data_IF_886431615277
#
_entry.id   IF_886431615277
#
_cell.length_a   1.000
_cell.length_b   1.000
_cell.length_c   1.000
_cell.angle_alpha   90.00
_cell.angle_beta   90.00
_cell.angle_gamma   90.00
#
_symmetry.space_group_name_H-M   'P 1'
#
loop_
_entity.id
_entity.type
_entity.pdbx_description
1 polymer ?
#
# COMPACT_ATOMS: atom_id res chain seq x y z
N UNK A 1 -3.81 -1.81 1.05
CA UNK A 1 -2.89 -3.51 1.34
C UNK A 1 -2.00 -3.21 2.01
N UNK A 2 -1.56 -4.24 2.72
CA UNK A 2 -0.18 -4.12 3.67
C UNK A 2 1.03 -3.42 3.23
N UNK A 3 1.54 -2.44 3.86
CA UNK A 3 2.79 -2.12 3.28
C UNK A 3 3.64 -3.25 3.82
N UNK A 4 4.65 -3.17 2.74
CA UNK A 4 5.70 -3.92 3.11
C UNK A 4 7.05 -3.37 4.35
N UNK A 5 6.60 -2.33 4.59
CA UNK A 5 7.08 -1.41 5.90
C UNK A 5 5.95 -1.86 6.65
N UNK A 6 5.21 -2.14 6.72
CA UNK A 6 4.17 -2.93 7.86
C UNK A 6 5.26 -4.20 8.96
N UNK A 7 5.46 -4.23 9.97
CA UNK A 7 6.01 -5.03 10.80
C UNK A 7 5.79 -6.46 10.95
N UNK A 8 6.22 -7.15 10.77
CA UNK A 8 5.68 -8.73 10.77
C UNK A 8 4.81 -9.52 12.11
N UNK A 9 3.92 -8.69 12.27
CA UNK A 9 2.89 -8.82 13.06
C UNK A 9 1.93 -9.48 12.98
N UNK A 10 1.56 -9.42 11.74
CA UNK A 10 -0.04 -10.03 10.79
C UNK A 10 0.34 -11.56 10.25
N UNK A 11 0.91 -12.50 10.77
CA UNK A 11 1.03 -13.54 10.56
C UNK A 11 1.17 -13.81 9.07
N UNK A 12 1.25 -14.49 8.54
CA UNK A 12 1.35 -14.49 6.33
C UNK A 12 0.34 -14.14 5.80
N UNK A 13 0.77 -12.78 5.95
CA UNK A 13 -0.25 -12.01 5.22
C UNK A 13 0.67 -11.22 4.00
N UNK A 14 0.12 -11.24 2.77
CA UNK A 14 1.00 -10.27 1.87
C UNK A 14 1.23 -9.35 1.80
N UNK A 15 2.20 -8.55 1.82
CA UNK A 15 2.54 -7.13 1.94
C UNK A 15 2.83 -6.80 0.19
N UNK A 16 2.70 -5.62 -0.17
CA UNK A 16 3.29 -4.63 -1.14
C UNK A 16 4.22 -3.65 -0.94
N UNK A 17 5.03 -4.38 -2.10
CA UNK A 17 6.08 -3.53 -2.04
C UNK A 17 5.62 -2.16 -3.33
N UNK A 18 6.73 -1.09 -3.35
CA UNK A 18 6.12 0.19 -4.13
C UNK A 18 6.62 0.06 -5.46
N UNK A 19 7.08 -1.05 -6.14
CA UNK A 19 7.43 -1.48 -7.26
C UNK A 19 6.68 -2.87 -7.63
N UNK A 20 5.64 -3.27 -6.70
CA UNK A 20 4.49 -3.86 -7.20
C UNK A 20 3.10 -3.19 -7.91
N UNK A 21 3.39 -2.46 -6.62
CA UNK A 21 2.24 -1.30 -7.39
C UNK A 21 2.45 -0.47 -8.76
N UNK A 22 4.03 0.31 -8.94
CA UNK A 22 3.94 0.47 -9.99
C UNK A 22 4.16 -0.56 -11.32
N UNK A 23 4.57 -1.31 -10.77
CA UNK A 23 4.14 -2.83 -11.93
C UNK A 23 2.66 -2.65 -12.32
N UNK A 24 1.93 -2.86 -11.45
CA UNK A 24 0.56 -3.20 -11.68
C UNK A 24 -0.28 -2.11 -12.16
N UNK A 25 0.32 -0.75 -12.60
CA UNK A 25 -0.50 0.06 -12.98
C UNK A 25 0.23 0.84 -14.08
N UNK A 26 1.38 0.25 -14.60
CA UNK A 26 2.60 0.56 -15.77
C UNK A 26 1.88 0.99 -17.27
N UNK A 27 0.59 0.41 -17.09
CA UNK A 27 -0.14 0.65 -18.42
C UNK A 27 -1.43 1.11 -18.46
N UNK A 28 -1.95 2.09 -19.15
CA UNK A 28 -3.22 3.06 -19.43
C UNK A 28 -3.58 3.41 -17.78
N UNK A 29 -2.56 3.73 -17.01
CA UNK A 29 -2.16 4.66 -15.44
C UNK A 29 -0.96 5.61 -15.71
N UNK A 30 -1.60 6.76 -14.98
CA UNK A 30 -0.36 7.59 -14.65
C UNK A 30 -0.45 7.81 -13.26
N UNK A 31 0.67 7.04 -12.54
CA UNK A 31 0.74 7.27 -10.67
C UNK A 31 1.22 8.31 -10.76
N UNK A 32 0.14 9.24 -9.78
CA UNK A 32 0.80 10.77 -9.31
C UNK A 32 1.28 10.93 -8.38
N UNK A 33 0.80 9.61 -7.21
CA UNK A 33 1.90 9.60 -5.93
C UNK A 33 1.80 8.33 -5.42
N UNK A 34 2.66 7.87 -4.63
CA UNK A 34 2.38 6.73 -4.25
C UNK A 34 3.35 7.20 -2.57
N UNK A 35 2.63 7.55 -1.44
CA UNK A 35 2.74 7.76 -0.04
C UNK A 35 2.53 6.75 1.09
N UNK A 36 3.36 6.51 2.25
CA UNK A 36 3.35 6.21 3.22
C UNK A 36 1.75 6.57 4.09
N UNK A 37 0.87 5.34 3.95
CA UNK A 37 -0.46 5.69 4.82
C UNK A 37 -0.94 4.93 5.90
N UNK A 38 -1.89 4.78 7.26
CA UNK A 38 -2.06 4.12 7.63
C UNK A 38 -3.52 3.14 7.41
N UNK A 39 -4.09 2.26 7.36
CA UNK A 39 -5.41 1.91 7.64
C UNK A 39 -5.99 1.21 8.97
N UNK A 40 -6.94 2.25 9.18
CA UNK A 40 -7.43 2.67 10.93
C UNK A 40 -8.42 1.28 10.65
N UNK A 41 -7.78 0.68 11.86
CA UNK A 41 -8.65 -1.00 12.25
C UNK A 41 -8.81 -0.68 13.70
N UNK A 42 -9.95 -1.82 14.26
CA UNK A 42 -10.16 -1.80 15.58
C UNK A 42 -9.32 -2.74 16.34
N UNK A 43 -8.41 -3.45 15.98
CA UNK A 43 -7.36 -3.96 16.42
C UNK A 43 -6.15 -3.77 17.03
N UNK A 44 -5.56 -2.77 16.63
CA UNK A 44 -4.39 -1.91 16.97
C UNK A 44 -5.23 -0.43 16.33
N UNK A 45 -4.07 0.40 17.94
CA UNK A 45 -4.79 1.92 18.15
C UNK A 45 -3.69 2.36 16.62
N UNK A 46 -2.56 2.48 16.48
CA UNK A 46 -1.63 2.77 15.68
C UNK A 46 -2.21 2.57 13.56
N UNK A 47 -3.25 1.58 13.99
CA UNK A 47 -3.85 0.97 12.45
C UNK A 47 -2.44 -0.26 11.59
N UNK A 48 -2.93 -0.01 10.72
CA UNK A 48 -1.49 -1.14 9.81
C UNK A 48 -1.39 -0.28 8.53
N UNK A 49 0.06 -0.18 8.79
CA UNK A 49 0.81 0.56 7.75
C UNK A 49 0.78 0.11 6.21
N UNK A 50 0.18 0.97 4.95
CA UNK A 50 -0.31 1.00 4.03
C UNK A 50 0.13 1.60 2.83
N UNK A 51 0.14 1.25 1.74
CA UNK A 51 0.33 2.88 0.68
C UNK A 51 -0.84 3.20 0.01
N UNK A 52 -0.48 4.73 -0.05
CA UNK A 52 -1.70 4.92 -0.31
C UNK A 52 -1.64 5.94 -2.17
N UNK A 53 -2.42 5.35 -2.89
CA UNK A 53 -2.07 5.78 -4.17
C UNK A 53 -2.91 6.60 -5.45
N UNK A 54 -2.52 7.90 -5.69
CA UNK A 54 -3.32 8.56 -6.66
C UNK A 54 -2.81 8.53 -7.81
N UNK A 55 -3.82 7.75 -8.66
CA UNK A 55 -3.34 7.51 -10.21
C UNK A 55 -4.56 8.64 -10.64
N UNK A 56 -4.16 8.90 -12.37
CA UNK A 56 -4.85 9.36 -13.60
C UNK A 56 -4.91 8.05 -14.26
N UNK A 57 -6.07 8.25 -14.71
CA UNK A 57 -6.07 7.02 -16.51
C UNK A 57 -5.80 7.44 -17.38
N UNK A 58 -5.53 7.21 -18.37
CA UNK A 58 -4.61 7.99 -20.27
C UNK A 58 -5.73 7.23 -20.72
#
# INVERSE_FOLDING_TARGET
>A
GFSDREPTQWGRVRKLTRDEIEAAFSDGWRIDSIEPAAIDITTTPDGIQAWLVALTRI
#
